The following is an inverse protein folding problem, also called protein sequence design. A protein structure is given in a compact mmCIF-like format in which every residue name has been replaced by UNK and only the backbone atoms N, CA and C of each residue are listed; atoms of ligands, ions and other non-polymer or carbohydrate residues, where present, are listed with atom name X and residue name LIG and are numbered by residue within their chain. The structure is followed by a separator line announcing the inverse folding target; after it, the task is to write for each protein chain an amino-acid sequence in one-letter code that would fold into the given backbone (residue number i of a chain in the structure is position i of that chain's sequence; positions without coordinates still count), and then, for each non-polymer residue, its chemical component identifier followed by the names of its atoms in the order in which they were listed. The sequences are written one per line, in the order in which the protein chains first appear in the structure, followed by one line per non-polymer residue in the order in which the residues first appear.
data_IF_778132518594
#
_entry.id   IF_778132518594
#
_cell.length_a   1.000
_cell.length_b   1.000
_cell.length_c   1.000
_cell.angle_alpha   90.00
_cell.angle_beta   90.00
_cell.angle_gamma   90.00
#
_symmetry.space_group_name_H-M   'P 1'
#
loop_
_entity.id
_entity.type
_entity.pdbx_description
1 polymer ?
#
# COMPACT_ATOMS: atom_id res chain seq x y z
N UNK A 1 -3.18 -1.09 10.98
CA UNK A 1 -3.27 -2.41 10.17
C UNK A 1 -2.64 -2.60 8.78
N UNK A 2 -2.24 -3.80 8.54
CA UNK A 2 -1.34 -4.32 7.41
C UNK A 2 -2.03 -4.63 6.60
N UNK A 3 -1.65 -4.64 5.17
CA UNK A 3 -1.68 -5.67 4.18
C UNK A 3 -0.85 -5.61 3.02
N UNK A 4 -0.82 -6.27 1.84
CA UNK A 4 -0.39 -6.79 0.77
C UNK A 4 -0.91 -6.74 -0.08
N UNK A 5 -0.33 -5.56 -1.29
CA UNK A 5 -0.83 -5.32 -2.60
C UNK A 5 -0.05 -6.28 -3.67
N UNK A 6 -0.26 -6.99 -4.23
CA UNK A 6 0.43 -8.26 -4.82
C UNK A 6 0.91 -7.20 -6.52
N UNK A 7 2.06 -7.68 -6.87
CA UNK A 7 2.57 -7.69 -8.18
C UNK A 7 3.27 -9.04 -8.82
N UNK A 8 2.78 -9.92 -7.95
CA UNK A 8 2.91 -11.40 -8.65
C UNK A 8 3.90 -12.05 -7.59
N UNK A 9 5.22 -11.92 -7.69
CA UNK A 9 6.16 -12.55 -7.06
C UNK A 9 6.50 -11.86 -6.02
N UNK A 10 6.39 -10.36 -6.16
CA UNK A 10 6.52 -9.28 -5.50
C UNK A 10 5.41 -8.69 -5.12
N UNK A 11 5.75 -7.98 -3.93
CA UNK A 11 4.17 -6.64 -3.81
C UNK A 11 4.65 -5.30 -2.76
N UNK A 12 3.77 -4.71 -2.86
CA UNK A 12 3.86 -3.92 -1.36
C UNK A 12 3.48 -4.36 -0.17
N UNK A 13 4.03 -4.62 0.89
CA UNK A 13 3.28 -4.51 2.66
C UNK A 13 2.91 -2.71 2.65
N UNK A 14 2.16 -2.44 3.35
CA UNK A 14 1.39 -1.37 3.15
C UNK A 14 0.30 -1.35 4.65
N UNK A 15 1.10 -0.39 5.08
CA UNK A 15 0.53 -0.37 6.52
C UNK A 15 -0.29 1.12 7.38
N UNK A 16 -1.68 0.97 7.65
CA UNK A 16 -2.60 2.25 7.86
C UNK A 16 -1.29 3.43 9.14
N UNK A 17 -0.85 4.38 8.70
CA UNK A 17 -0.20 5.17 9.84
C UNK A 17 -1.45 5.78 10.50
N UNK A 18 -1.98 6.67 9.73
CA UNK A 18 -3.16 7.63 10.22
C UNK A 18 -4.25 7.27 9.18
N UNK A 19 -5.29 8.13 9.69
CA UNK A 19 -6.57 8.44 8.69
C UNK A 19 -6.08 8.82 7.42
N UNK A 20 -5.44 9.43 7.04
CA UNK A 20 -4.88 10.02 5.91
C UNK A 20 -3.07 9.47 5.05
N UNK A 21 -2.63 8.92 5.71
CA UNK A 21 -1.58 8.02 5.39
C UNK A 21 -1.30 6.81 5.34
N UNK A 22 -0.29 5.78 4.48
CA UNK A 22 0.04 5.21 4.38
C UNK A 22 1.68 5.01 4.26
N UNK A 23 2.18 3.85 4.81
CA UNK A 23 3.14 3.45 4.88
C UNK A 23 3.73 2.32 3.46
N UNK A 24 4.49 2.46 2.96
CA UNK A 24 4.62 1.05 1.76
C UNK A 24 6.04 0.79 1.85
N UNK A 25 6.22 -0.36 1.84
CA UNK A 25 7.22 -0.98 1.11
C UNK A 25 7.53 -1.92 -0.02
N UNK A 26 8.75 -1.86 -0.79
CA UNK A 26 8.40 -3.52 -1.76
C UNK A 26 8.87 -4.34 -1.26
N UNK A 27 7.87 -5.53 -0.97
CA UNK A 27 8.74 -6.44 -0.30
C UNK A 27 8.40 -7.77 -1.22
N UNK A 28 9.33 -8.84 -1.38
CA UNK A 28 9.96 -10.02 -2.52
C UNK A 28 10.73 -9.90 -2.80
N UNK A 29 12.14 -9.19 -2.54
CA UNK A 29 13.37 -8.81 -2.87
C UNK A 29 14.50 -8.99 -1.64
N UNK A 30 15.37 -9.71 -1.74
CA UNK A 30 16.88 -9.69 -1.03
C UNK A 30 17.64 -8.30 -0.34
N UNK A 31 17.13 -7.39 -1.19
CA UNK A 31 17.43 -5.93 -1.27
C UNK A 31 17.05 -5.43 -0.04
N UNK A 32 17.97 -4.63 0.64
CA UNK A 32 17.33 -3.68 1.61
C UNK A 32 15.82 -2.64 1.06
N UNK A 33 15.17 -2.79 2.37
CA UNK A 33 13.79 -2.02 1.69
C UNK A 33 13.54 -0.43 2.69
N UNK A 34 13.12 0.24 1.83
CA UNK A 34 12.85 1.80 2.16
C UNK A 34 11.39 2.09 2.26
N UNK A 35 11.34 1.96 3.50
CA UNK A 35 10.09 2.27 3.80
C UNK A 35 9.83 3.57 3.17
N UNK A 36 8.41 3.89 2.48
CA UNK A 36 7.78 5.08 1.42
C UNK A 36 6.71 5.84 2.62
N UNK A 37 6.47 6.80 2.50
CA UNK A 37 5.30 7.53 3.11
C UNK A 37 4.22 7.99 2.11
N UNK A 38 3.01 7.69 2.48
CA UNK A 38 2.34 8.03 1.03
C UNK A 38 1.12 8.89 1.81
N UNK A 39 0.45 10.04 0.85
CA UNK A 39 -0.92 10.20 1.44
C UNK A 39 -1.91 9.69 1.10
N UNK A 40 -2.95 9.30 1.22
CA UNK A 40 -4.61 8.72 0.97
C UNK A 40 -5.13 9.79 0.43
N UNK A 41 -5.55 9.20 -1.05
CA UNK A 41 -6.60 10.59 -1.38
C UNK A 41 -8.09 9.35 -2.07
N UNK A 42 -9.00 10.24 -2.00
CA UNK A 42 -10.39 9.72 -2.58
C UNK A 42 -10.82 9.71 -3.78
N UNK A 43 -11.51 8.86 -4.72
CA UNK A 43 -12.05 8.85 -6.19
C UNK A 43 -13.62 9.63 -6.14
N UNK A 44 -13.76 9.97 -7.19
CA UNK A 44 -15.38 10.76 -6.68
C UNK A 44 -15.94 10.20 -6.17
N UNK A 45 -16.00 8.93 -5.96
CA UNK A 45 -16.70 8.01 -5.39
C UNK A 45 -16.43 7.16 -4.15
N UNK A 46 -15.65 8.06 -3.69
CA UNK A 46 -15.08 7.89 -2.00
C UNK A 46 -14.06 7.03 -2.20
N UNK A 47 -13.91 5.70 -3.02
CA UNK A 47 -13.02 4.80 -2.95
C UNK A 47 -10.95 5.32 -2.79
N UNK A 48 -11.10 4.75 -1.58
CA UNK A 48 -9.31 5.68 -1.17
C UNK A 48 -8.57 4.56 -1.77
N UNK A 49 -7.39 6.13 -1.95
CA UNK A 49 -6.41 4.81 -3.23
C UNK A 49 -4.99 6.35 -2.16
N UNK A 50 -3.81 5.29 -2.54
CA UNK A 50 -2.57 5.96 -3.05
C UNK A 50 -1.67 6.18 -3.82
N UNK A 51 -0.68 6.38 -4.25
CA UNK A 51 0.35 6.47 -5.16
C UNK A 51 1.71 5.78 -4.52
N UNK A 52 1.79 4.71 -5.34
CA UNK A 52 3.26 3.88 -4.95
C UNK A 52 3.85 3.58 -6.34
N UNK A 53 5.41 4.31 -6.39
CA UNK A 53 6.28 3.82 -7.91
C UNK A 53 5.27 4.46 -9.12
N UNK A 54 4.23 5.81 -8.78
CA UNK A 54 3.56 5.85 -9.91
C UNK A 54 2.20 5.07 -10.22
N UNK A 55 2.31 4.30 -9.65
CA UNK A 55 1.21 3.43 -9.92
C UNK A 55 -0.06 3.93 -8.72
N UNK A 56 -1.41 3.99 -9.35
CA UNK A 56 -2.57 4.09 -8.06
C UNK A 56 -2.78 2.77 -7.67
N UNK A 57 -3.23 2.74 -6.31
CA UNK A 57 -3.17 1.46 -5.10
C UNK A 57 -4.32 1.44 -4.80
N UNK A 58 -5.44 1.06 -4.54
CA UNK A 58 -6.41 1.38 -4.00
C UNK A 58 -6.61 0.92 -2.67
N UNK A 59 -7.09 0.70 -1.42
CA UNK A 59 -6.74 0.18 -0.27
C UNK A 59 -7.45 -1.25 -0.07
N UNK A 60 -8.62 -1.03 -0.67
CA UNK A 60 -9.84 -2.62 -1.23
C UNK A 60 -9.09 -3.77 -1.76
N UNK A 61 -7.79 -2.92 -2.45
CA UNK A 61 -7.11 -4.36 -3.28
C UNK A 61 -6.12 -4.49 -2.42
N UNK A 62 -5.53 -4.07 -1.27
CA UNK A 62 -4.06 -5.21 -0.44
C UNK A 62 -5.17 -6.00 0.37
N UNK A 63 -4.35 -7.51 0.59
CA UNK A 63 -4.84 -8.81 0.99
C UNK A 63 -4.44 -8.22 2.64
N UNK A 64 -6.10 -8.06 3.28
CA UNK A 64 -5.45 -7.87 4.74
C UNK A 64 -4.61 -9.14 5.51
N UNK A 65 -3.78 -8.98 6.32
CA UNK A 65 -3.45 -9.98 7.31
C UNK A 65 -3.89 -10.83 8.39
N UNK A 66 -4.65 -9.54 8.81
CA UNK A 66 -6.11 -10.30 10.09
C UNK A 66 -7.18 -10.81 9.36
N UNK A 67 -7.14 -12.33 8.72
CA UNK A 67 -7.87 -13.14 8.88
C UNK A 67 -8.16 -13.99 9.85
#
# INVERSE_FOLDING_TARGET
MKGYYSLGLSGYEVDIIDQDHVRWLFVGTDREQIAHRAKVYYTGGGRPYFNANGRRIHLDQCLRTDI
#
